data_IF_277217411583
#
_entry.id   IF_277217411583
#
_cell.length_a   1.000
_cell.length_b   1.000
_cell.length_c   1.000
_cell.angle_alpha   90.00
_cell.angle_beta   90.00
_cell.angle_gamma   90.00
#
_symmetry.space_group_name_H-M   'P 1'
#
loop_
_entity.id
_entity.type
_entity.pdbx_description
1 polymer ?
#
# COMPACT_ATOMS: atom_id res chain seq x y z
N UNK A 1 -11.36 -15.52 -5.25
CA UNK A 1 -10.88 -14.69 -4.09
C UNK A 1 -9.58 -14.43 -4.89
N UNK A 2 -9.49 -13.46 -5.70
CA UNK A 2 -8.24 -12.47 -6.20
C UNK A 2 -8.27 -11.53 -6.57
N UNK A 3 -9.99 -11.12 -6.62
CA UNK A 3 -9.86 -9.48 -7.41
C UNK A 3 -9.66 -8.32 -6.18
N UNK A 4 -10.04 -8.91 -4.85
CA UNK A 4 -10.08 -7.14 -3.80
C UNK A 4 -8.40 -7.20 -3.49
N UNK A 5 -7.79 -7.88 -3.56
CA UNK A 5 -6.44 -7.39 -3.19
C UNK A 5 -5.71 -7.14 -4.65
N UNK A 6 -5.98 -7.24 -5.76
CA UNK A 6 -5.74 -6.51 -7.09
C UNK A 6 -6.23 -4.91 -6.87
N UNK A 7 -7.80 -4.93 -6.49
CA UNK A 7 -8.10 -3.56 -6.73
C UNK A 7 -7.61 -2.75 -5.40
N UNK A 8 -7.01 -3.44 -4.44
CA UNK A 8 -6.55 -2.53 -3.56
C UNK A 8 -5.29 -2.02 -3.57
N UNK A 9 -4.26 -3.41 -4.64
CA UNK A 9 -2.98 -2.53 -4.86
C UNK A 9 -3.34 -1.66 -5.42
N UNK A 10 -3.96 -1.78 -6.43
CA UNK A 10 -4.06 -0.53 -7.81
C UNK A 10 -4.48 0.55 -7.00
N UNK A 11 -5.11 0.41 -6.49
CA UNK A 11 -5.99 2.44 -5.68
C UNK A 11 -4.49 2.59 -4.74
N UNK A 12 -3.77 1.55 -3.92
CA UNK A 12 -2.86 1.85 -3.84
C UNK A 12 -1.29 2.95 -4.40
N UNK A 13 -1.31 2.36 -5.65
CA UNK A 13 -0.58 2.15 -7.11
C UNK A 13 -0.79 3.52 -7.63
N UNK A 14 -1.81 3.90 -7.78
CA UNK A 14 -2.82 5.25 -8.12
C UNK A 14 -2.43 6.53 -7.27
N UNK A 15 -2.94 5.92 -5.91
CA UNK A 15 -2.21 7.19 -4.68
C UNK A 15 -1.09 7.07 -5.17
N UNK A 16 -0.24 6.70 -4.79
CA UNK A 16 1.10 6.45 -4.91
C UNK A 16 1.80 7.57 -6.31
N UNK A 17 1.28 6.95 -7.22
CA UNK A 17 1.52 7.66 -8.53
C UNK A 17 0.92 9.27 -8.56
N UNK A 18 -0.42 9.33 -7.79
CA UNK A 18 -0.35 11.13 -7.72
C UNK A 18 -0.09 11.34 -6.65
N UNK A 19 0.58 11.31 -5.74
CA UNK A 19 1.78 12.00 -4.66
C UNK A 19 2.69 12.00 -5.45
N UNK A 20 3.50 11.10 -5.85
CA UNK A 20 4.60 11.24 -6.79
C UNK A 20 4.29 12.25 -7.64
N UNK A 21 5.33 13.69 -7.81
CA UNK A 21 5.52 14.18 -8.76
C UNK A 21 5.84 13.96 -10.26
N UNK A 22 4.78 13.41 -11.00
CA UNK A 22 5.77 12.89 -12.42
C UNK A 22 5.92 14.30 -13.37
N UNK A 23 7.18 14.35 -13.25
CA UNK A 23 7.59 15.31 -14.11
C UNK A 23 9.02 14.62 -15.24
N UNK A 24 8.73 13.26 -14.81
CA UNK A 24 9.62 12.12 -15.69
C UNK A 24 8.51 10.75 -15.48
N UNK A 25 9.52 10.20 -16.58
CA UNK A 25 9.02 8.43 -16.88
C UNK A 25 9.19 7.74 -15.39
N UNK A 26 8.13 7.53 -14.33
CA UNK A 26 8.57 6.77 -13.61
C UNK A 26 7.64 5.40 -13.27
N UNK A 27 8.68 4.78 -13.48
CA UNK A 27 8.06 3.22 -13.02
C UNK A 27 8.64 2.90 -11.68
N UNK A 28 7.30 2.51 -11.36
CA UNK A 28 6.92 1.68 -9.68
C UNK A 28 5.98 0.59 -9.79
N UNK A 29 6.60 -0.20 -8.17
CA UNK A 29 6.51 -1.43 -8.13
C UNK A 29 5.21 -1.43 -6.79
N UNK A 30 3.94 -1.51 -6.93
CA UNK A 30 3.23 -1.42 -6.07
C UNK A 30 3.17 -2.58 -4.89
N UNK A 31 3.37 -3.76 -5.49
CA UNK A 31 3.78 -4.67 -5.16
C UNK A 31 5.04 -4.97 -3.71
N UNK A 32 6.18 -4.75 -4.59
CA UNK A 32 7.49 -4.05 -3.76
C UNK A 32 7.26 -3.11 -2.80
N UNK A 33 6.71 -2.03 -3.07
CA UNK A 33 6.74 -1.15 -1.71
C UNK A 33 5.85 -1.82 -1.15
N UNK A 34 4.25 -2.66 -0.90
CA UNK A 34 3.92 -2.96 0.45
C UNK A 34 4.55 -3.88 0.94
N UNK A 35 4.97 -4.83 0.01
CA UNK A 35 5.90 -5.41 1.08
C UNK A 35 6.90 -4.96 2.03
N UNK A 36 7.57 -4.55 1.63
CA UNK A 36 8.71 -3.49 2.42
C UNK A 36 8.11 -2.55 3.27
N UNK A 37 6.54 -2.08 3.07
CA UNK A 37 6.39 -1.12 4.26
C UNK A 37 5.49 -2.72 5.04
N UNK A 38 5.43 -3.40 4.76
CA UNK A 38 4.82 -4.80 5.56
C UNK A 38 5.66 -5.56 6.68
N UNK A 39 7.31 -5.43 5.55
CA UNK A 39 8.19 -5.85 6.89
C UNK A 39 8.53 -4.62 8.29
N UNK A 40 8.58 -3.39 7.76
CA UNK A 40 8.98 -1.99 8.21
C UNK A 40 7.58 -2.24 9.31
N UNK A 41 5.84 -2.66 8.93
CA UNK A 41 4.99 -2.75 10.40
C UNK A 41 5.79 -3.79 10.94
N UNK A 42 6.30 -4.99 10.94
CA UNK A 42 6.74 -6.31 11.57
C UNK A 42 7.82 -5.77 12.87
N UNK A 43 8.11 -4.42 12.88
CA UNK A 43 9.20 -3.67 13.55
C UNK A 43 8.71 -2.38 14.21
N UNK A 44 7.54 -2.16 13.78
CA UNK A 44 7.20 -1.18 14.16
C UNK A 44 6.08 -1.09 15.44
N UNK A 45 5.95 -0.38 16.50
CA UNK A 45 5.24 -0.24 17.18
C UNK A 45 3.98 0.91 17.73
N UNK A 46 3.03 1.00 18.38
CA UNK A 46 2.08 1.77 18.63
C UNK A 46 1.37 2.09 17.09
N UNK A 47 1.38 3.79 17.33
CA UNK A 47 0.76 4.52 16.30
C UNK A 47 1.44 4.65 15.23
N UNK A 48 2.63 4.01 14.94
CA UNK A 48 3.02 4.19 13.92
C UNK A 48 2.92 2.84 12.91
N UNK A 49 2.79 1.84 13.56
CA UNK A 49 2.87 0.46 13.16
C UNK A 49 1.17 0.59 12.64
N UNK A 50 -0.03 1.34 13.16
CA UNK A 50 -1.41 1.65 12.58
C UNK A 50 -0.99 2.92 11.33
N UNK A 51 -0.31 3.87 11.43
CA UNK A 51 0.15 4.69 10.05
C UNK A 51 -0.03 4.08 9.28
N UNK A 52 1.18 3.04 9.26
CA UNK A 52 1.67 2.49 8.05
C UNK A 52 0.32 0.86 7.69
N UNK A 53 -0.36 0.43 8.59
CA UNK A 53 -1.38 -0.07 8.79
C UNK A 53 -2.14 -0.01 7.95
N UNK A 54 -2.93 1.68 7.93
CA UNK A 54 -3.51 2.49 7.16
C UNK A 54 -3.03 3.18 5.88
N UNK A 55 -2.07 3.48 5.72
CA UNK A 55 -1.23 3.66 4.39
C UNK A 55 -1.25 2.50 3.88
N UNK A 56 -0.84 1.63 3.75
CA UNK A 56 -1.21 -0.62 3.11
C UNK A 56 -3.05 0.06 2.87
N UNK A 57 -3.29 -0.16 4.37
CA UNK A 57 -4.81 -0.67 3.86
C UNK A 57 -5.79 0.19 3.40
N UNK A 58 -5.51 1.29 3.04
CA UNK A 58 -6.58 2.14 2.08
C UNK A 58 -6.60 1.21 -0.02
N UNK A 59 -5.13 0.12 0.52
CA UNK A 59 -5.36 -1.03 -0.06
C UNK A 59 -5.87 -2.13 0.60
N UNK A 60 -5.44 -2.35 1.34
CA UNK A 60 -5.24 -3.98 2.30
C UNK A 60 -6.73 -4.11 2.97
N UNK A 61 -7.44 -2.94 3.42
CA UNK A 61 -8.69 -2.92 3.77
C UNK A 61 -10.31 -3.38 3.40
N UNK A 62 -10.09 -3.92 2.10
CA UNK A 62 -10.91 -4.52 1.11
C UNK A 62 -10.64 -6.20 1.43
N UNK A 63 -9.76 -6.25 2.42
CA UNK A 63 -8.76 -8.04 2.90
C UNK A 63 -9.57 -8.49 4.00
N UNK A 64 -9.91 -6.94 4.82
CA UNK A 64 -9.88 -7.21 6.47
C UNK A 64 -11.32 -7.27 6.62
N UNK A 65 -12.27 -7.00 5.75
CA UNK A 65 -13.88 -7.28 6.24
C UNK A 65 -14.69 -8.33 4.86
N UNK A 66 -14.14 -9.32 5.29
CA UNK A 66 -15.06 -10.91 4.87
C UNK A 66 -14.85 -12.05 5.87
#
# INVERSE_FOLDING_TARGET
>A
MHDSTTIAQANFALNLIRETRLEESTVISPISISFALGMVLLGAKGNTAKEIQDAIAKGLFCFLNK
#
